data_IF_958747582833
#
_entry.id   IF_958747582833
#
_cell.length_a   1.000
_cell.length_b   1.000
_cell.length_c   1.000
_cell.angle_alpha   90.00
_cell.angle_beta   90.00
_cell.angle_gamma   90.00
#
_symmetry.space_group_name_H-M   'P 1'
#
loop_
_entity.id
_entity.type
_entity.pdbx_description
1 polymer ?
#
# COMPACT_ATOMS: atom_id res chain seq x y z
N UNK A 1 3.77 2.91 -10.03
CA UNK A 1 4.52 3.31 -8.95
C UNK A 1 4.69 4.77 -8.52
N UNK A 2 4.69 5.53 -7.27
CA UNK A 2 4.96 6.90 -6.97
C UNK A 2 5.56 7.06 -6.06
N UNK A 3 6.09 7.80 -5.92
CA UNK A 3 7.91 8.40 -5.67
C UNK A 3 7.30 9.66 -4.82
N UNK A 4 8.13 10.01 -3.45
CA UNK A 4 8.64 11.33 -3.07
C UNK A 4 9.67 11.36 -2.91
N UNK A 5 10.57 12.78 -3.14
CA UNK A 5 11.51 12.83 -3.34
C UNK A 5 12.56 11.80 -3.12
N UNK A 6 12.63 11.28 -3.83
CA UNK A 6 13.42 9.87 -4.59
C UNK A 6 13.07 8.83 -3.82
N UNK A 7 12.24 8.76 -3.14
CA UNK A 7 12.03 7.32 -1.74
C UNK A 7 10.36 6.61 -2.08
N UNK A 8 10.64 5.62 -2.15
CA UNK A 8 9.02 5.10 -3.00
C UNK A 8 8.00 5.28 -1.83
N UNK A 9 6.77 5.25 -2.17
CA UNK A 9 5.37 5.58 -1.64
C UNK A 9 4.69 4.44 -1.49
N UNK A 10 4.01 3.97 -3.02
CA UNK A 10 2.92 2.98 -3.24
C UNK A 10 3.14 2.35 -5.01
N UNK A 11 3.40 0.94 -4.81
CA UNK A 11 3.34 0.81 -6.26
C UNK A 11 1.57 0.17 -6.43
N UNK A 12 1.33 0.30 -7.72
CA UNK A 12 0.17 -0.58 -8.32
C UNK A 12 0.53 -1.62 -9.92
N UNK A 13 0.27 -2.51 -9.33
CA UNK A 13 -0.26 -3.53 -10.89
C UNK A 13 -1.49 -4.18 -10.77
N UNK A 14 -1.90 -3.96 -12.17
CA UNK A 14 -3.21 -4.67 -12.51
C UNK A 14 -2.58 -5.82 -13.02
N UNK A 15 -3.47 -6.98 -12.44
CA UNK A 15 -3.84 -8.07 -12.66
C UNK A 15 -5.11 -8.84 -14.00
N UNK A 16 -5.53 -9.58 -14.35
CA UNK A 16 -7.17 -9.50 -14.63
C UNK A 16 -8.12 -9.77 -13.88
N UNK A 17 -7.40 -10.72 -12.41
CA UNK A 17 -8.81 -10.63 -10.98
C UNK A 17 -8.79 -9.62 -9.92
N UNK A 18 -7.45 -9.01 -10.02
CA UNK A 18 -7.60 -7.74 -9.37
C UNK A 18 -6.65 -6.74 -9.31
N UNK A 19 -6.34 -5.82 -8.35
CA UNK A 19 -5.22 -5.00 -8.59
C UNK A 19 -4.22 -5.24 -6.95
N UNK A 20 -3.03 -5.25 -7.08
CA UNK A 20 -2.20 -5.42 -6.58
C UNK A 20 -1.76 -4.32 -6.28
N UNK A 21 -1.42 -3.83 -4.32
CA UNK A 21 -1.24 -2.79 -4.17
C UNK A 21 -0.18 -2.72 -2.87
N UNK A 22 1.18 -2.19 -3.32
CA UNK A 22 2.39 -2.30 -2.64
C UNK A 22 3.17 -1.33 -2.25
N UNK A 23 2.73 -1.25 -0.94
CA UNK A 23 3.15 -0.14 0.14
C UNK A 23 4.54 -0.82 1.06
N UNK A 24 5.21 -1.48 1.04
CA UNK A 24 6.65 -1.83 1.66
C UNK A 24 5.98 -2.74 2.85
N UNK A 25 6.96 -3.56 3.54
CA UNK A 25 6.48 -4.03 4.59
C UNK A 25 6.23 -3.51 6.01
N UNK A 26 6.69 -2.59 5.80
CA UNK A 26 6.36 -1.81 7.60
C UNK A 26 5.00 -1.47 7.08
N UNK A 27 4.57 -0.76 6.02
CA UNK A 27 3.80 -0.25 5.95
C UNK A 27 2.43 -1.33 5.90
N UNK A 28 2.46 -2.81 5.74
CA UNK A 28 1.74 -3.45 5.52
C UNK A 28 1.11 -4.20 6.90
N UNK A 29 2.84 -4.31 7.97
CA UNK A 29 2.32 -4.78 8.69
C UNK A 29 1.64 -3.46 10.12
N UNK A 30 1.94 -2.21 10.09
CA UNK A 30 1.35 -1.21 10.66
C UNK A 30 -0.28 -1.37 9.95
N UNK A 31 -0.67 -1.67 8.92
CA UNK A 31 -2.03 -1.47 8.28
C UNK A 31 -2.52 -3.18 7.93
N UNK A 32 -2.07 -4.14 8.85
CA UNK A 32 -2.60 -5.86 8.66
C UNK A 32 -4.06 -5.78 8.77
N UNK A 33 -4.10 -4.92 10.16
CA UNK A 33 -5.27 -5.19 10.95
C UNK A 33 -6.72 -4.68 9.80
N UNK A 34 -6.49 -3.43 9.35
CA UNK A 34 -7.13 -2.53 8.99
C UNK A 34 -7.51 -3.36 7.27
N UNK A 35 -6.36 -3.95 6.71
CA UNK A 35 -6.55 -4.43 5.65
C UNK A 35 -7.34 -5.62 5.57
N UNK A 36 -6.96 -6.19 6.66
CA UNK A 36 -7.92 -7.58 6.89
C UNK A 36 -9.47 -7.42 7.32
N UNK A 37 -9.94 -6.46 8.11
CA UNK A 37 -11.03 -5.66 8.36
C UNK A 37 -11.90 -5.40 7.09
N UNK A 38 -10.64 -4.59 6.02
CA UNK A 38 -11.54 -4.23 5.02
C UNK A 38 -11.58 -5.77 3.58
N UNK A 39 -11.70 -6.94 4.23
CA UNK A 39 -11.98 -7.93 3.59
C UNK A 39 -10.80 -8.31 2.24
N UNK A 40 -9.94 -7.77 2.31
CA UNK A 40 -8.53 -7.64 1.27
C UNK A 40 -7.94 -8.92 1.48
N UNK A 41 -7.18 -9.89 0.37
CA UNK A 41 -5.83 -10.52 0.49
C UNK A 41 -4.66 -9.69 0.60
N UNK A 42 -4.00 -10.55 1.32
CA UNK A 42 -2.48 -9.80 1.44
C UNK A 42 -1.56 -10.96 1.68
N UNK A 43 -0.08 -10.33 1.55
CA UNK A 43 1.10 -10.95 1.76
C UNK A 43 1.84 -10.19 2.47
N UNK A 44 2.69 -10.57 2.79
CA UNK A 44 4.38 -9.17 3.50
C UNK A 44 3.85 -7.96 3.31
N UNK A 45 3.99 -7.98 1.58
CA UNK A 45 4.78 -7.05 0.68
C UNK A 45 3.61 -6.28 0.23
N UNK A 46 2.80 -6.82 -0.12
CA UNK A 46 0.88 -6.07 -0.72
C UNK A 46 -0.22 -6.97 -0.51
N UNK A 47 -1.08 -6.07 -0.89
CA UNK A 47 -2.33 -6.55 -0.46
C UNK A 47 -3.15 -6.34 -1.96
N UNK A 48 -4.29 -7.27 -2.18
CA UNK A 48 -4.97 -7.26 -3.32
C UNK A 48 -6.23 -7.00 -3.02
N UNK A 49 -6.97 -6.20 -4.45
CA UNK A 49 -8.55 -5.52 -4.27
C UNK A 49 -8.98 -6.23 -5.66
N UNK A 50 -10.19 -7.66 -5.16
CA UNK A 50 -10.61 -8.07 -6.48
C UNK A 50 -11.51 -7.23 -7.38
N UNK A 51 -11.79 -7.50 -8.06
CA UNK A 51 -12.69 -6.53 -8.76
C UNK A 51 -13.93 -6.77 -8.39
N UNK A 52 -14.45 -7.93 -7.52
CA UNK A 52 -15.82 -7.88 -7.21
C UNK A 52 -15.85 -6.82 -6.18
N UNK A 53 -14.71 -6.54 -5.75
CA UNK A 53 -14.39 -5.79 -4.15
C UNK A 53 -14.43 -4.09 -4.06
N UNK A 54 -15.47 -3.99 -3.53
CA UNK A 54 -14.82 -2.26 -4.02
C UNK A 54 -14.10 -1.63 -2.82
N UNK A 55 -13.39 -0.61 -3.55
CA UNK A 55 -11.88 -0.01 -3.46
C UNK A 55 -12.16 0.97 -1.95
N UNK A 56 -11.66 0.66 -1.12
CA UNK A 56 -11.32 1.48 0.33
C UNK A 56 -10.78 2.15 -0.07
N UNK A 57 -10.96 3.82 -0.84
CA UNK A 57 -10.40 5.16 -0.73
C UNK A 57 -9.86 5.58 0.91
N UNK A 58 -10.42 5.20 2.14
CA UNK A 58 -10.11 5.73 3.19
C UNK A 58 -8.73 5.28 3.96
N UNK A 59 -8.79 3.99 3.47
CA UNK A 59 -7.68 2.36 4.07
C UNK A 59 -6.49 3.28 2.87
N UNK A 60 -6.73 3.12 1.60
CA UNK A 60 -5.54 3.92 0.99
C UNK A 60 -5.19 5.25 1.00
N UNK A 61 -6.25 6.12 1.50
CA UNK A 61 -4.98 7.26 1.57
C UNK A 61 -4.06 7.23 2.83
N UNK A 62 -4.92 6.58 4.09
CA UNK A 62 -3.95 6.22 5.10
C UNK A 62 -2.47 5.75 4.84
N UNK A 63 -2.60 4.58 3.98
CA UNK A 63 -1.61 4.03 3.99
C UNK A 63 -0.40 5.21 3.36
N UNK A 64 -1.17 5.95 2.15
CA UNK A 64 -0.14 6.73 1.07
C UNK A 64 0.44 7.76 2.24
N UNK A 65 -0.79 8.32 3.45
CA UNK A 65 -0.17 9.31 3.92
C UNK A 65 0.38 8.59 5.32
N UNK A 66 0.59 7.71 5.39
CA UNK A 66 1.87 7.04 6.66
C UNK A 66 3.09 6.79 5.86
N UNK A 67 2.71 6.81 4.35
CA UNK A 67 3.99 6.77 3.86
C UNK A 67 5.12 7.72 3.71
N UNK A 68 4.33 8.81 3.63
CA UNK A 68 4.75 10.21 2.82
C UNK A 68 5.07 10.69 4.33
N UNK A 69 4.57 10.56 5.57
CA UNK A 69 5.25 10.95 6.63
C UNK A 69 6.23 11.01 7.30
N UNK A 70 6.49 9.38 7.17
CA UNK A 70 7.62 8.24 7.89
C UNK A 70 8.96 8.27 6.84
N UNK A 71 8.85 8.65 5.42
CA UNK A 71 9.77 8.76 4.29
C UNK A 71 10.03 9.92 4.47
N UNK A 72 9.55 11.33 5.04
CA UNK A 72 10.06 12.55 5.01
C UNK A 72 11.12 12.74 5.42
N UNK A 73 12.18 13.15 4.48
CA UNK A 73 13.88 12.81 4.55
C UNK A 73 14.17 12.05 4.14
N UNK A 74 14.08 11.18 3.86
CA UNK A 74 14.59 9.63 3.64
C UNK A 74 15.42 9.16 2.58
N UNK A 75 16.83 9.00 2.49
CA UNK A 75 17.42 9.50 1.08
C UNK A 75 17.43 8.21 0.82
N UNK A 76 17.11 7.40 1.19
CA UNK A 76 16.94 5.79 0.18
C UNK A 76 15.89 5.30 -0.35
N UNK A 77 15.86 4.56 -1.47
CA UNK A 77 14.72 4.23 -2.58
C UNK A 77 13.40 3.34 -1.61
N UNK A 78 14.10 2.23 -1.11
CA UNK A 78 13.20 1.33 -0.01
C UNK A 78 13.91 1.70 1.09
N UNK A 79 13.21 1.47 2.14
CA UNK A 79 13.23 1.35 3.61
C UNK A 79 14.16 0.27 3.45
#
# INVERSE_FOLDING_TARGET
MFIMDGTFIIGFSAAKAHISIAPETVTMETFAKDIKEAGYEATSNLFKIKEDQEVNWGLLRNIIAFNMEEKKGYEKFWR
#
